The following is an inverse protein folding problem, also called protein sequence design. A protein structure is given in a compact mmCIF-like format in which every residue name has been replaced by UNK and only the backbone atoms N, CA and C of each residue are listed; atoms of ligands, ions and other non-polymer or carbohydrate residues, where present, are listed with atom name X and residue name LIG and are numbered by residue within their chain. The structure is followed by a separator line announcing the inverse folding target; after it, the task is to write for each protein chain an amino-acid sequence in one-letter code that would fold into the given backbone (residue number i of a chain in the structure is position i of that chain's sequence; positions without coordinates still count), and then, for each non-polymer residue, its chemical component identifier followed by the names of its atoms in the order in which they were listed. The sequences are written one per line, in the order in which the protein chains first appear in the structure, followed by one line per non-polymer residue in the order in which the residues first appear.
data_IF_859302703010
#
_entry.id   IF_859302703010
#
_cell.length_a   1.000
_cell.length_b   1.000
_cell.length_c   1.000
_cell.angle_alpha   90.00
_cell.angle_beta   90.00
_cell.angle_gamma   90.00
#
_symmetry.space_group_name_H-M   'P 1'
#
loop_
_entity.id
_entity.type
_entity.pdbx_description
1 polymer ?
#
# COMPACT_ATOMS: atom_id res chain seq x y z
N UNK A 1 6.04 -20.06 -3.50
CA UNK A 1 4.63 -21.50 -3.38
C UNK A 1 5.22 -22.22 -5.05
N UNK A 2 5.03 -23.61 -4.57
CA UNK A 2 4.64 -23.89 -5.75
C UNK A 2 3.80 -24.31 -6.45
N UNK A 3 2.87 -23.74 -7.73
CA UNK A 3 1.48 -23.76 -8.04
C UNK A 3 1.87 -24.44 -9.14
N UNK A 4 0.58 -25.28 -9.54
CA UNK A 4 0.03 -26.04 -10.45
C UNK A 4 0.75 -25.48 -12.01
N UNK A 5 -0.27 -23.79 -12.12
CA UNK A 5 0.48 -23.40 -13.10
C UNK A 5 1.60 -21.96 -12.74
N UNK A 6 2.51 -21.82 -13.26
CA UNK A 6 3.77 -20.59 -12.92
C UNK A 6 2.55 -19.37 -12.89
N UNK A 7 2.24 -18.77 -11.59
CA UNK A 7 1.91 -17.38 -11.27
C UNK A 7 2.41 -16.67 -9.77
N UNK A 8 2.51 -15.82 -9.79
CA UNK A 8 3.32 -14.93 -8.72
C UNK A 8 2.46 -14.01 -7.55
N UNK A 9 2.47 -13.93 -6.37
CA UNK A 9 1.83 -12.70 -5.84
C UNK A 9 2.33 -11.02 -6.38
N UNK A 10 1.16 -10.27 -6.51
CA UNK A 10 1.11 -8.88 -6.83
C UNK A 10 2.26 -8.12 -6.22
N UNK A 11 2.58 -6.67 -6.96
CA UNK A 11 3.48 -5.72 -6.03
C UNK A 11 2.28 -4.82 -5.81
N UNK A 12 1.46 -4.46 -4.76
CA UNK A 12 0.75 -2.97 -5.22
C UNK A 12 0.78 -1.98 -4.66
N UNK A 13 0.36 -1.16 -4.98
CA UNK A 13 0.68 0.56 -4.67
C UNK A 13 1.13 1.36 -3.44
N UNK A 14 0.01 0.21 -2.31
CA UNK A 14 0.92 0.37 -1.20
C UNK A 14 2.15 -0.26 -0.23
N UNK A 15 2.49 -1.26 -1.33
CA UNK A 15 3.22 -1.89 -0.73
C UNK A 15 4.68 -1.60 -1.48
N UNK A 16 4.74 -0.44 -2.46
CA UNK A 16 5.03 -0.12 -3.42
C UNK A 16 6.03 0.89 -2.48
N UNK A 17 4.86 1.91 -2.16
CA UNK A 17 5.32 3.00 -1.37
C UNK A 17 5.93 2.66 0.16
N UNK A 18 5.70 1.78 0.74
CA UNK A 18 6.44 0.89 1.94
C UNK A 18 7.72 0.79 1.67
N UNK A 19 7.81 -0.05 0.25
CA UNK A 19 9.79 -0.34 -0.17
C UNK A 19 10.12 0.87 -0.14
N UNK A 20 9.49 1.86 -1.11
CA UNK A 20 10.00 3.17 -1.60
C UNK A 20 10.86 4.09 0.05
N UNK A 21 9.23 4.01 0.60
CA UNK A 21 9.71 4.95 2.09
C UNK A 21 10.72 4.15 3.23
N UNK A 22 11.35 2.79 3.34
CA UNK A 22 12.06 2.34 3.83
C UNK A 22 13.51 2.31 3.02
N UNK A 23 13.51 2.64 1.79
CA UNK A 23 14.47 2.95 0.90
C UNK A 23 15.37 3.94 0.76
N UNK A 24 14.47 5.02 1.47
CA UNK A 24 14.68 6.34 1.86
C UNK A 24 15.41 6.60 2.66
N UNK A 25 15.01 5.71 3.55
CA UNK A 25 15.31 5.94 5.09
C UNK A 25 16.87 5.31 5.39
N UNK A 26 17.28 3.93 4.79
CA UNK A 26 17.81 3.56 4.78
C UNK A 26 19.28 3.88 3.72
N UNK A 27 19.08 4.50 2.49
CA UNK A 27 20.09 5.57 1.79
C UNK A 27 20.01 6.81 3.06
N UNK A 28 19.91 7.18 4.20
CA UNK A 28 19.86 8.15 4.59
C UNK A 28 21.08 8.21 5.87
N UNK A 29 20.60 6.93 6.08
CA UNK A 29 21.29 6.23 7.33
C UNK A 29 22.50 5.85 6.70
N UNK A 30 22.72 5.30 5.52
CA UNK A 30 24.32 5.17 5.29
C UNK A 30 24.86 6.32 4.75
N UNK A 31 24.36 7.21 4.06
CA UNK A 31 25.10 8.95 3.72
C UNK A 31 25.16 9.48 5.36
N UNK A 32 24.71 8.95 6.44
CA UNK A 32 25.02 9.61 7.84
C UNK A 32 26.12 8.22 8.60
N UNK A 33 26.41 7.30 7.91
CA UNK A 33 27.50 6.49 8.41
C UNK A 33 26.80 5.70 9.60
N UNK A 34 25.53 5.46 9.30
CA UNK A 34 24.54 4.17 9.78
C UNK A 34 24.44 3.14 9.33
N UNK A 35 24.21 1.95 9.64
CA UNK A 35 23.99 0.87 9.48
C UNK A 35 22.30 0.91 8.87
N UNK A 36 21.85 0.21 7.92
CA UNK A 36 20.69 0.00 7.14
C UNK A 36 19.32 -0.63 8.18
N UNK A 37 18.63 -0.25 8.72
CA UNK A 37 17.88 -1.03 9.67
C UNK A 37 16.19 -1.24 9.19
N UNK A 38 15.64 -0.34 8.33
CA UNK A 38 14.28 -0.17 8.03
C UNK A 38 13.84 -0.88 6.94
N UNK A 39 12.89 -1.71 7.70
CA UNK A 39 12.21 -2.52 6.86
C UNK A 39 10.45 -2.19 6.28
N UNK A 40 9.98 -2.76 5.11
CA UNK A 40 8.79 -2.15 4.52
C UNK A 40 7.89 -3.49 5.40
N UNK A 41 6.68 -2.97 5.36
CA UNK A 41 5.61 -3.62 5.52
C UNK A 41 4.83 -4.29 4.24
N UNK A 42 4.75 -5.61 3.88
CA UNK A 42 4.46 -6.31 3.13
C UNK A 42 2.74 -6.80 3.17
N UNK A 43 1.89 -5.14 2.40
CA UNK A 43 0.50 -4.93 2.82
C UNK A 43 -0.21 -5.16 1.17
N UNK A 44 -1.58 -5.83 1.51
CA UNK A 44 -2.00 -5.57 0.10
C UNK A 44 -3.57 -4.75 0.06
N UNK A 45 -3.80 -3.84 -0.46
CA UNK A 45 -4.93 -2.99 -0.86
C UNK A 45 -4.90 -2.97 -2.29
N UNK A 46 -6.02 -3.16 -3.18
CA UNK A 46 -6.33 -3.51 -4.11
C UNK A 46 -7.97 -2.75 -4.23
N UNK A 47 -8.28 -1.87 -5.23
CA UNK A 47 -9.86 -1.79 -5.26
C UNK A 47 -10.24 -1.76 -6.95
N UNK A 48 -11.08 -2.44 -7.14
CA UNK A 48 -11.48 -3.08 -8.58
C UNK A 48 -12.61 -1.88 -8.91
N UNK A 49 -12.87 -1.29 -9.67
CA UNK A 49 -13.84 -0.99 -10.68
C UNK A 49 -14.42 -1.55 -11.85
N UNK A 50 -16.07 -1.67 -11.49
CA UNK A 50 -16.94 -2.17 -12.34
C UNK A 50 -17.86 -1.50 -13.09
N UNK A 51 -17.82 0.05 -12.86
CA UNK A 51 -18.63 1.17 -13.33
C UNK A 51 -19.27 1.51 -12.66
N UNK A 52 -20.28 1.24 -12.22
CA UNK A 52 -21.34 2.01 -10.84
C UNK A 52 -21.02 1.20 -9.70
N UNK A 53 -19.99 0.23 -9.28
CA UNK A 53 -20.04 -0.89 -8.33
C UNK A 53 -18.75 -0.78 -8.35
N UNK A 54 -17.84 -1.35 -7.41
CA UNK A 54 -16.30 -2.10 -7.14
C UNK A 54 -16.34 -3.49 -6.08
N UNK A 55 -15.45 -3.61 -6.32
CA UNK A 55 -14.63 -4.70 -5.38
C UNK A 55 -13.90 -4.13 -3.88
N UNK A 56 -13.48 -4.01 -3.19
CA UNK A 56 -12.32 -4.00 -2.04
C UNK A 56 -11.56 -5.12 -1.60
N UNK A 57 -10.41 -5.24 -1.85
CA UNK A 57 -9.79 -6.40 -0.67
C UNK A 57 -8.37 -5.78 -0.07
N UNK A 58 -8.48 -6.00 0.92
CA UNK A 58 -7.25 -5.76 2.07
C UNK A 58 -6.52 -7.03 2.61
N UNK A 59 -5.18 -6.83 2.56
CA UNK A 59 -4.49 -8.33 2.77
C UNK A 59 -3.17 -7.76 3.93
N UNK A 60 -3.13 -8.12 4.98
CA UNK A 60 -1.86 -7.59 5.79
C UNK A 60 -1.70 -8.83 7.09
N UNK A 61 -0.52 -9.02 6.41
CA UNK A 61 0.17 -9.46 5.43
C UNK A 61 -0.40 -10.15 4.46
N UNK A 62 0.40 -9.47 3.05
CA UNK A 62 -0.19 -9.66 1.84
C UNK A 62 -0.04 -11.44 1.87
N UNK A 63 1.49 -12.14 2.05
CA UNK A 63 1.93 -13.52 2.30
C UNK A 63 1.38 -13.67 3.54
N UNK A 64 1.21 -14.98 3.36
CA UNK A 64 0.33 -15.69 4.93
C UNK A 64 1.45 -15.88 5.95
N UNK A 65 0.95 -16.55 6.99
CA UNK A 65 -0.35 -16.25 7.64
C UNK A 65 -0.54 -14.50 7.78
N UNK A 66 -2.08 -14.74 7.59
CA UNK A 66 -2.55 -12.97 7.77
C UNK A 66 -3.19 -12.34 8.80
N UNK A 67 -3.25 -11.10 9.54
CA UNK A 67 -3.84 -10.82 10.33
C UNK A 67 -4.72 -10.29 10.19
N UNK A 68 -5.57 -9.60 8.77
CA UNK A 68 -6.01 -8.87 8.22
C UNK A 68 -5.95 -9.57 6.77
N UNK A 69 -7.78 -10.37 6.21
CA UNK A 69 -8.15 -10.49 5.40
C UNK A 69 -9.81 -10.19 4.67
N UNK A 70 -9.56 -8.77 4.00
CA UNK A 70 -11.01 -8.33 3.94
C UNK A 70 -11.45 -8.30 2.73
N UNK A 71 -12.67 -8.96 1.78
CA UNK A 71 -12.96 -8.33 0.87
C UNK A 71 -14.40 -7.89 1.06
N UNK A 72 -14.91 -7.01 0.33
CA UNK A 72 -16.09 -5.99 -0.01
C UNK A 72 -16.32 -5.02 -0.99
N UNK A 73 -17.61 -5.68 -1.34
CA UNK A 73 -17.91 -5.51 -2.59
C UNK A 73 -19.12 -4.04 -2.31
N UNK A 74 -19.44 -3.20 -2.90
CA UNK A 74 -20.20 -1.90 -3.10
C UNK A 74 -19.88 -0.73 -3.91
N UNK A 75 -20.73 0.17 -4.24
CA UNK A 75 -21.17 1.32 -5.09
C UNK A 75 -19.82 2.41 -4.67
N UNK A 76 -19.41 2.44 -2.94
CA UNK A 76 -18.44 3.30 -2.19
C UNK A 76 -17.56 2.82 -3.14
N UNK A 77 -17.19 1.73 -3.51
CA UNK A 77 -15.80 1.57 -3.56
C UNK A 77 -15.71 2.09 -5.52
N UNK A 78 -16.21 2.21 -6.55
CA UNK A 78 -16.30 2.86 -7.53
C UNK A 78 -15.74 4.59 -7.06
N UNK A 79 -16.20 5.12 -5.91
CA UNK A 79 -16.19 6.35 -5.38
C UNK A 79 -15.09 6.82 -4.66
N UNK A 80 -14.61 5.47 -4.12
CA UNK A 80 -13.23 5.52 -3.52
C UNK A 80 -11.86 5.45 -4.42
N UNK A 81 -12.36 4.82 -6.00
CA UNK A 81 -11.31 4.64 -7.08
C UNK A 81 -11.05 5.91 -7.39
N UNK A 82 -12.07 6.56 -7.89
CA UNK A 82 -11.80 7.71 -8.34
C UNK A 82 -11.64 8.96 -7.42
N UNK A 83 -11.84 9.18 -6.54
CA UNK A 83 -11.04 9.78 -5.16
C UNK A 83 -9.54 9.95 -4.89
N UNK A 84 -9.02 8.14 -5.00
CA UNK A 84 -7.83 7.76 -5.15
C UNK A 84 -6.65 8.43 -6.25
N UNK A 85 -7.91 8.07 -7.54
CA UNK A 85 -7.05 8.75 -8.69
C UNK A 85 -6.58 10.12 -8.76
N UNK A 86 -7.82 11.15 -8.37
CA UNK A 86 -7.55 12.51 -8.37
C UNK A 86 -6.84 12.59 -7.07
N UNK A 87 -6.55 12.21 -6.35
CA UNK A 87 -5.61 12.10 -4.76
C UNK A 87 -3.84 12.26 -5.32
N UNK A 88 -3.97 10.76 -6.04
CA UNK A 88 -2.35 10.41 -6.28
C UNK A 88 -2.21 11.35 -7.95
N UNK A 89 -2.69 11.73 -8.66
CA UNK A 89 -2.36 12.68 -9.67
C UNK A 89 -1.88 13.63 -8.85
N UNK A 90 -2.75 14.44 -8.38
CA UNK A 90 -2.69 15.97 -7.38
C UNK A 90 -1.33 15.86 -6.46
N UNK A 91 -0.98 14.64 -6.00
CA UNK A 91 -0.15 14.45 -5.30
C UNK A 91 1.03 14.43 -6.11
N UNK A 92 1.25 13.57 -7.10
CA UNK A 92 2.28 13.94 -8.45
C UNK A 92 3.03 15.25 -8.40
N UNK A 93 1.59 16.08 -8.58
CA UNK A 93 1.83 17.61 -9.25
C UNK A 93 2.64 18.42 -8.23
N UNK A 94 2.34 18.47 -7.00
CA UNK A 94 2.65 18.98 -5.82
C UNK A 94 3.98 18.50 -5.61
N UNK A 95 4.28 17.63 -5.88
CA UNK A 95 5.50 16.86 -5.06
C UNK A 95 5.65 16.52 -3.53
N UNK A 96 4.65 16.01 -3.30
CA UNK A 96 4.67 15.50 -1.43
C UNK A 96 4.11 13.98 -1.92
N UNK A 97 5.55 13.54 -1.24
CA UNK A 97 5.77 12.10 -0.91
C UNK A 97 4.56 11.23 -0.42
N UNK A 98 4.15 12.12 0.85
CA UNK A 98 3.40 11.43 1.99
C UNK A 98 2.69 12.68 2.77
N UNK A 99 1.53 12.71 2.38
CA UNK A 99 0.41 14.28 3.37
C UNK A 99 0.55 13.66 4.68
N UNK A 100 0.56 14.26 5.58
CA UNK A 100 0.70 13.98 7.23
C UNK A 100 -0.51 13.05 7.17
N UNK A 101 -2.08 13.48 6.67
CA UNK A 101 -3.28 12.61 6.97
C UNK A 101 -3.13 10.95 6.11
N UNK A 102 -2.48 10.88 5.40
CA UNK A 102 -2.38 9.47 4.81
C UNK A 102 -2.11 8.82 5.61
N UNK A 103 -0.80 9.42 6.17
CA UNK A 103 -0.03 8.68 7.72
C UNK A 103 -1.04 7.87 8.83
N UNK A 104 -1.65 9.34 9.25
CA UNK A 104 -3.03 9.46 10.38
C UNK A 104 -3.78 8.15 10.08
N UNK A 105 -4.62 8.77 8.50
CA UNK A 105 -5.42 7.33 8.64
C UNK A 105 -5.55 6.06 8.09
N UNK A 106 -4.06 5.45 7.39
CA UNK A 106 -3.35 4.41 7.92
C UNK A 106 -3.24 3.57 8.99
N UNK A 107 -2.72 4.33 10.01
CA UNK A 107 -2.38 4.63 11.09
C UNK A 107 -3.73 3.68 12.00
N UNK A 108 -4.44 4.12 11.85
CA UNK A 108 -5.84 4.41 12.35
C UNK A 108 -6.64 2.94 11.86
N UNK A 109 -6.36 2.81 10.82
CA UNK A 109 -6.95 1.23 10.15
C UNK A 109 -6.00 -0.12 10.49
N UNK A 110 -4.64 0.60 11.42
CA UNK A 110 -3.78 -0.70 12.15
C UNK A 110 -3.12 -1.42 10.71
N UNK A 111 -2.76 0.01 9.86
CA UNK A 111 -1.72 -0.20 8.91
C UNK A 111 -0.54 0.70 8.37
N UNK A 112 0.45 0.21 9.30
CA UNK A 112 1.72 0.81 8.95
C UNK A 112 2.39 0.42 7.76
N UNK A 113 3.37 1.62 7.48
CA UNK A 113 4.59 0.92 6.17
C UNK A 113 5.83 0.34 6.71
N UNK A 114 6.31 1.10 7.54
CA UNK A 114 7.08 0.23 8.00
C UNK A 114 7.36 -0.39 9.30
N UNK A 115 8.18 -1.55 9.24
CA UNK A 115 8.49 -2.76 10.94
C UNK A 115 9.22 -2.34 12.00
#
# INVERSE_FOLDING_TARGET
EATPVPTGAPKTGYMIESMVTAIVHNISDELEGREPSTNATWNAICLADMGDTGAAFVALPQIPPRNVAWFKKGKWVHMAKIAFEKYFIRKMKKGTSEPIYEKYILKMLGIGKLK
#
